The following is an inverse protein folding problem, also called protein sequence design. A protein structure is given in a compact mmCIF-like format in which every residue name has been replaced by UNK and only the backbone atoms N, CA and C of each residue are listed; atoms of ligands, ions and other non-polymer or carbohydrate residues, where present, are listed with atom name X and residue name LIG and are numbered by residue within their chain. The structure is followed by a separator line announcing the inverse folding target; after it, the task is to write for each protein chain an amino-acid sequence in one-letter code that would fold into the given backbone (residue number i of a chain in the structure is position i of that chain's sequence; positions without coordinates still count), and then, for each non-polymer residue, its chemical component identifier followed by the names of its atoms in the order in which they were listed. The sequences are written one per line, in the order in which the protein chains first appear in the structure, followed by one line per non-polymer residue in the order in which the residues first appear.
data_IF_971740198893
#
_entry.id   IF_971740198893
#
_cell.length_a   1.000
_cell.length_b   1.000
_cell.length_c   1.000
_cell.angle_alpha   90.00
_cell.angle_beta   90.00
_cell.angle_gamma   90.00
#
_symmetry.space_group_name_H-M   'P 1'
#
loop_
_entity.id
_entity.type
_entity.pdbx_description
1 polymer ?
#
# COMPACT_ATOMS: atom_id res chain seq x y z
N UNK A 1 -39.06 -40.15 -48.09
CA UNK A 1 -38.79 -38.68 -48.03
C UNK A 1 -38.36 -37.85 -46.95
N UNK A 2 -39.88 -38.17 -45.99
CA UNK A 2 -39.63 -37.37 -44.84
C UNK A 2 -38.58 -37.66 -43.54
N UNK A 3 -38.19 -38.99 -43.34
CA UNK A 3 -37.34 -39.37 -42.63
C UNK A 3 -36.01 -38.76 -43.03
N UNK A 4 -35.38 -38.88 -44.12
CA UNK A 4 -34.03 -38.28 -44.79
C UNK A 4 -33.79 -37.10 -44.29
N UNK A 5 -34.92 -35.75 -44.52
CA UNK A 5 -35.03 -34.71 -44.59
C UNK A 5 -35.15 -34.35 -42.58
N UNK A 6 -35.61 -35.15 -42.09
CA UNK A 6 -35.47 -34.72 -40.67
C UNK A 6 -34.62 -35.35 -39.57
N UNK A 7 -33.82 -35.89 -40.19
CA UNK A 7 -32.27 -36.97 -39.71
C UNK A 7 -31.35 -35.94 -40.36
N UNK A 8 -31.23 -34.95 -41.07
CA UNK A 8 -30.55 -33.64 -42.08
C UNK A 8 -30.63 -32.84 -41.10
N UNK A 9 -31.84 -32.12 -40.81
CA UNK A 9 -32.07 -31.52 -40.14
C UNK A 9 -31.52 -31.48 -38.52
N UNK A 10 -31.73 -32.66 -37.92
CA UNK A 10 -31.06 -33.02 -36.27
C UNK A 10 -30.07 -33.15 -36.70
N UNK A 11 -29.26 -33.14 -37.27
CA UNK A 11 -27.69 -33.17 -37.83
C UNK A 11 -26.95 -31.56 -37.43
N UNK A 12 -27.90 -31.00 -38.67
CA UNK A 12 -27.53 -29.28 -38.19
C UNK A 12 -27.79 -29.03 -36.87
N UNK A 13 -28.65 -28.75 -36.38
CA UNK A 13 -28.78 -28.35 -35.16
C UNK A 13 -27.55 -28.87 -34.12
N UNK A 14 -27.31 -29.75 -34.35
CA UNK A 14 -26.19 -30.91 -33.31
C UNK A 14 -25.25 -29.65 -33.59
N UNK A 15 -24.89 -29.24 -34.39
CA UNK A 15 -23.20 -28.65 -35.04
C UNK A 15 -23.61 -27.11 -34.54
N UNK A 16 -24.91 -26.19 -34.38
CA UNK A 16 -24.87 -25.06 -34.00
C UNK A 16 -24.96 -24.61 -32.47
N UNK A 17 -25.21 -25.63 -31.88
CA UNK A 17 -24.96 -25.84 -30.30
C UNK A 17 -23.43 -26.06 -29.89
N UNK A 18 -22.64 -26.49 -30.84
CA UNK A 18 -20.99 -26.59 -30.57
C UNK A 18 -20.19 -25.40 -31.33
N UNK A 19 -20.84 -24.73 -31.79
CA UNK A 19 -20.33 -22.96 -32.60
C UNK A 19 -20.47 -22.04 -31.11
N UNK A 20 -21.04 -22.11 -30.51
CA UNK A 20 -21.35 -20.75 -29.65
C UNK A 20 -20.29 -20.64 -28.33
N UNK A 21 -18.99 -20.65 -28.80
CA UNK A 21 -18.17 -20.23 -27.83
C UNK A 21 -18.00 -18.57 -27.37
N UNK A 22 -18.50 -18.58 -26.22
CA UNK A 22 -18.45 -17.49 -25.32
C UNK A 22 -16.80 -16.93 -25.66
N UNK A 23 -16.64 -15.85 -26.81
CA UNK A 23 -14.78 -15.14 -26.43
C UNK A 23 -15.07 -14.39 -25.19
N UNK A 24 -13.99 -15.14 -24.01
CA UNK A 24 -13.68 -13.96 -23.08
C UNK A 24 -12.60 -13.16 -23.44
N UNK A 25 -13.45 -11.82 -23.00
CA UNK A 25 -13.00 -10.50 -23.47
C UNK A 25 -11.72 -10.73 -22.42
N UNK A 26 -10.64 -10.20 -23.05
CA UNK A 26 -9.46 -9.99 -22.66
C UNK A 26 -9.03 -8.56 -21.86
N UNK A 27 -10.14 -8.11 -21.47
CA UNK A 27 -10.25 -6.91 -20.76
C UNK A 27 -11.15 -6.73 -19.31
N UNK A 28 -11.44 -8.50 -19.28
CA UNK A 28 -12.03 -8.86 -18.07
C UNK A 28 -10.53 -8.95 -17.37
N UNK A 29 -10.09 -8.25 -17.13
CA UNK A 29 -8.53 -8.12 -16.21
C UNK A 29 -9.15 -8.47 -15.03
N UNK A 30 -8.04 -10.16 -14.53
CA UNK A 30 -8.63 -10.75 -13.37
C UNK A 30 -8.51 -9.43 -12.05
N UNK A 31 -9.59 -9.18 -11.38
CA UNK A 31 -9.62 -8.14 -10.42
C UNK A 31 -8.44 -8.63 -9.32
N UNK A 32 -7.40 -7.85 -9.28
CA UNK A 32 -6.67 -8.12 -8.54
C UNK A 32 -7.05 -6.99 -7.11
N UNK A 33 -7.11 -7.56 -6.02
CA UNK A 33 -7.78 -7.21 -4.92
C UNK A 33 -6.48 -7.00 -4.27
N UNK A 34 -5.68 -5.18 -4.39
CA UNK A 34 -4.56 -5.38 -3.84
C UNK A 34 -4.92 -4.95 -2.56
N UNK A 35 -3.64 -5.75 -1.40
CA UNK A 35 -4.20 -5.36 -0.14
C UNK A 35 -3.49 -4.14 0.23
N UNK A 36 -4.44 -3.87 1.49
CA UNK A 36 -4.44 -2.35 2.22
C UNK A 36 -2.96 -2.15 2.48
N UNK A 37 -2.54 -0.78 2.31
CA UNK A 37 -1.45 -0.30 2.56
C UNK A 37 -1.35 0.09 3.73
N UNK A 38 -0.61 -0.22 4.57
CA UNK A 38 -0.52 -0.53 6.22
C UNK A 38 0.61 0.64 6.38
N UNK A 39 -0.10 1.89 7.13
CA UNK A 39 0.81 2.89 7.08
C UNK A 39 1.64 2.77 8.83
N UNK A 40 3.13 2.33 8.49
CA UNK A 40 3.07 1.90 10.08
C UNK A 40 3.43 2.95 11.05
N UNK A 41 4.18 3.92 10.66
CA UNK A 41 4.97 5.29 10.80
C UNK A 41 3.97 6.15 12.02
N UNK A 42 2.29 5.86 12.25
CA UNK A 42 1.77 6.81 13.13
C UNK A 42 0.68 5.49 13.39
N UNK A 43 0.69 4.87 13.33
CA UNK A 43 0.01 3.63 14.19
C UNK A 43 0.30 2.17 14.25
N UNK A 44 2.04 2.40 14.82
CA UNK A 44 3.18 1.21 15.71
C UNK A 44 2.82 1.22 16.99
N UNK A 45 2.45 0.10 17.14
CA UNK A 45 1.84 -0.69 18.30
C UNK A 45 3.02 -1.93 19.21
N UNK A 46 3.23 -2.17 19.87
CA UNK A 46 3.82 -3.21 20.79
C UNK A 46 3.33 -4.59 20.56
N UNK A 47 2.57 -4.88 19.50
CA UNK A 47 2.54 -6.22 19.03
C UNK A 47 2.88 -6.11 17.55
N UNK A 48 3.33 -4.92 17.04
CA UNK A 48 3.83 -5.02 15.43
C UNK A 48 4.78 -5.61 15.06
N UNK A 49 5.61 -5.48 16.15
CA UNK A 49 7.30 -6.44 16.26
C UNK A 49 8.23 -5.10 15.18
N UNK A 50 7.86 -3.99 15.00
CA UNK A 50 8.64 -2.99 14.77
C UNK A 50 9.32 -1.95 15.79
N UNK A 51 10.22 -1.85 15.70
CA UNK A 51 11.00 -0.37 16.66
C UNK A 51 10.31 0.72 16.31
N UNK A 52 9.86 1.23 17.31
CA UNK A 52 9.48 2.58 17.77
C UNK A 52 9.41 3.09 18.76
N UNK A 53 9.53 4.23 19.06
CA UNK A 53 9.19 5.57 20.20
C UNK A 53 8.32 6.60 20.12
N UNK A 54 7.89 6.43 21.10
CA UNK A 54 7.18 7.67 21.74
C UNK A 54 7.89 8.38 22.86
N UNK A 55 7.91 9.77 21.94
CA UNK A 55 8.60 11.00 23.00
C UNK A 55 7.64 11.83 23.56
N UNK A 56 7.66 12.42 24.69
CA UNK A 56 6.95 13.68 25.19
C UNK A 56 7.52 14.89 25.29
N UNK A 57 6.97 15.82 25.87
CA UNK A 57 7.66 17.20 25.53
C UNK A 57 8.61 17.08 27.12
N UNK A 58 7.99 16.52 28.32
CA UNK A 58 8.59 16.23 29.39
C UNK A 58 10.04 15.29 29.44
N UNK A 59 10.12 14.56 28.50
CA UNK A 59 11.14 13.75 28.36
C UNK A 59 12.64 14.89 27.68
N UNK A 60 12.04 15.98 27.16
CA UNK A 60 13.17 17.18 26.83
C UNK A 60 13.30 18.36 27.50
N UNK A 61 12.50 18.46 28.40
CA UNK A 61 12.82 19.73 29.20
C UNK A 61 14.14 19.92 30.01
N UNK A 62 14.48 18.93 30.94
CA UNK A 62 15.98 19.24 31.41
C UNK A 62 17.06 19.45 30.20
N UNK A 63 16.93 19.65 28.73
CA UNK A 63 18.35 19.43 28.08
C UNK A 63 17.04 20.74 27.09
N UNK A 64 16.31 21.26 27.59
CA UNK A 64 15.45 22.71 26.15
C UNK A 64 16.00 23.75 26.86
N UNK A 65 16.92 24.38 25.59
CA UNK A 65 17.52 25.19 25.85
C UNK A 65 17.20 26.55 25.07
N UNK A 66 16.01 25.80 24.20
CA UNK A 66 15.26 27.01 23.11
C UNK A 66 15.59 26.80 21.78
N UNK A 67 16.27 25.57 21.62
CA UNK A 67 16.65 24.76 20.46
C UNK A 67 15.11 24.29 19.94
N UNK A 68 15.92 24.24 18.45
CA UNK A 68 14.26 23.36 17.98
C UNK A 68 14.22 21.80 18.09
N UNK A 69 12.87 21.88 17.36
CA UNK A 69 12.49 19.86 17.83
C UNK A 69 13.49 19.18 17.21
N UNK A 70 14.01 19.44 15.99
CA UNK A 70 15.14 18.33 15.25
C UNK A 70 15.96 18.28 16.11
N UNK A 71 16.51 19.19 16.88
CA UNK A 71 18.08 19.06 17.67
C UNK A 71 17.63 18.33 19.24
N UNK A 72 16.45 18.51 19.72
CA UNK A 72 15.66 17.51 20.89
C UNK A 72 15.39 16.37 20.63
N UNK A 73 15.48 15.77 19.20
CA UNK A 73 15.16 14.92 18.83
C UNK A 73 16.30 13.73 17.94
N UNK A 74 17.75 14.94 18.34
CA UNK A 74 19.03 13.85 17.75
C UNK A 74 19.48 12.43 18.13
N UNK A 75 18.74 12.68 20.02
CA UNK A 75 19.37 11.24 20.58
C UNK A 75 18.08 9.99 20.18
N UNK A 76 17.52 9.93 19.34
CA UNK A 76 16.45 8.93 18.84
C UNK A 76 17.32 7.82 18.48
N UNK A 77 16.80 6.97 17.85
CA UNK A 77 17.81 5.91 17.26
C UNK A 77 16.71 6.84 15.41
N UNK A 78 17.87 6.36 14.51
CA UNK A 78 17.18 6.35 13.33
C UNK A 78 16.91 8.15 12.96
N UNK A 79 17.30 9.38 13.67
CA UNK A 79 16.56 10.47 13.64
C UNK A 79 18.24 11.32 13.00
N UNK A 80 18.47 11.67 11.87
CA UNK A 80 19.17 12.56 11.16
C UNK A 80 19.25 14.10 11.14
N UNK A 81 19.86 14.82 12.22
CA UNK A 81 19.50 16.33 12.46
C UNK A 81 20.62 17.29 12.08
N UNK A 82 20.52 18.06 11.23
CA UNK A 82 21.05 19.11 9.81
C UNK A 82 20.78 20.49 10.76
N UNK A 83 21.50 21.64 11.14
CA UNK A 83 21.52 22.83 11.35
C UNK A 83 22.90 23.66 10.64
N UNK A 84 22.54 24.66 9.63
CA UNK A 84 23.04 25.38 8.80
C UNK A 84 23.53 26.82 10.03
N UNK A 85 23.08 26.92 10.57
CA UNK A 85 23.73 28.11 11.78
C UNK A 85 24.43 27.44 12.76
N UNK A 86 24.43 25.85 13.25
CA UNK A 86 25.15 25.04 13.86
C UNK A 86 24.96 25.42 15.84
N UNK A 87 23.92 26.34 15.72
CA UNK A 87 23.07 26.46 17.42
C UNK A 87 21.95 25.64 17.72
N UNK A 88 21.65 25.05 16.70
CA UNK A 88 20.46 24.09 16.60
C UNK A 88 19.25 25.18 16.65
N UNK A 89 19.04 26.48 16.41
CA UNK A 89 18.22 27.34 16.25
C UNK A 89 17.90 28.07 14.95
N UNK A 90 16.77 27.95 14.26
CA UNK A 90 16.24 28.00 12.85
C UNK A 90 17.20 27.32 11.74
N UNK A 91 16.60 27.23 10.55
CA UNK A 91 17.25 26.66 9.71
C UNK A 91 17.64 25.25 9.88
N UNK A 92 16.66 24.73 11.03
CA UNK A 92 17.02 23.06 11.31
C UNK A 92 16.58 22.08 10.54
N UNK A 93 16.85 20.65 10.08
CA UNK A 93 16.39 19.63 9.63
C UNK A 93 16.49 18.19 9.82
N UNK A 94 15.42 17.66 9.41
CA UNK A 94 15.33 15.95 9.89
C UNK A 94 16.24 15.50 8.19
N UNK A 95 16.78 14.49 8.47
CA UNK A 95 17.47 13.61 7.02
C UNK A 95 16.54 12.47 7.45
#
# INVERSE_FOLDING_TARGET
MKIVFTTLATALLTTAVWAQTKQTDSLLQKEIALNEVFVSALRATKAMGVSFSNVKAEDFEARNLGQDLPILLQYLPGVVTTSDAGAGIGYTGLG
#
